data_IF_856658404869
#
_entry.id   IF_856658404869
#
_cell.length_a   1.000
_cell.length_b   1.000
_cell.length_c   1.000
_cell.angle_alpha   90.00
_cell.angle_beta   90.00
_cell.angle_gamma   90.00
#
_symmetry.space_group_name_H-M   'P 1'
#
loop_
_entity.id
_entity.type
_entity.pdbx_description
1 polymer ?
#
# COMPACT_ATOMS: atom_id res chain seq x y z
N UNK A 1 -28.77 24.56 -26.05
CA UNK A 1 -29.29 23.42 -25.26
C UNK A 1 -28.34 23.52 -24.19
N UNK A 2 -29.11 23.74 -23.31
CA UNK A 2 -28.31 23.26 -21.75
C UNK A 2 -27.85 21.75 -21.40
N UNK A 3 -26.77 21.77 -20.99
CA UNK A 3 -26.37 20.23 -20.86
C UNK A 3 -26.54 19.77 -19.61
N UNK A 4 -27.45 18.74 -19.58
CA UNK A 4 -28.51 18.46 -18.21
C UNK A 4 -27.28 17.30 -17.68
N UNK A 5 -26.89 17.22 -17.87
CA UNK A 5 -26.08 15.93 -17.26
C UNK A 5 -25.31 16.54 -16.42
N UNK A 6 -25.23 15.55 -14.61
CA UNK A 6 -24.76 16.39 -13.57
C UNK A 6 -23.48 15.44 -13.52
N UNK A 7 -22.43 15.79 -12.42
CA UNK A 7 -21.30 15.41 -12.35
C UNK A 7 -21.53 13.57 -12.52
N UNK A 8 -22.62 13.37 -11.07
CA UNK A 8 -23.08 12.04 -10.91
C UNK A 8 -23.40 11.54 -11.72
N UNK A 9 -23.72 12.03 -12.87
CA UNK A 9 -24.32 11.05 -14.36
C UNK A 9 -23.29 10.99 -14.92
N UNK A 10 -22.36 11.34 -15.08
CA UNK A 10 -21.23 11.52 -15.61
C UNK A 10 -20.05 10.09 -15.19
N UNK A 11 -20.11 9.73 -13.93
CA UNK A 11 -19.20 9.21 -12.94
C UNK A 11 -20.13 7.77 -13.03
N UNK A 12 -21.00 7.50 -13.28
CA UNK A 12 -22.32 6.74 -13.06
C UNK A 12 -22.13 5.76 -14.27
N UNK A 13 -21.91 6.45 -15.80
CA UNK A 13 -21.82 5.57 -16.93
C UNK A 13 -20.47 4.78 -17.09
N UNK A 14 -19.43 5.19 -16.25
CA UNK A 14 -18.15 4.91 -16.42
C UNK A 14 -17.23 3.49 -16.05
N UNK A 15 -18.18 3.36 -14.88
CA UNK A 15 -18.18 2.12 -14.12
C UNK A 15 -18.68 1.06 -14.60
N UNK A 16 -18.44 0.09 -15.48
CA UNK A 16 -18.49 -1.18 -15.49
C UNK A 16 -17.77 -2.07 -15.93
N UNK A 17 -17.80 -2.68 -14.54
CA UNK A 17 -17.01 -3.59 -14.17
C UNK A 17 -17.21 -4.90 -14.79
N UNK A 18 -16.50 -5.33 -16.10
CA UNK A 18 -16.54 -6.65 -16.53
C UNK A 18 -15.51 -7.79 -16.10
N UNK A 19 -16.26 -9.18 -15.62
CA UNK A 19 -15.70 -9.55 -14.75
C UNK A 19 -15.60 -11.53 -14.96
N UNK A 20 -14.97 -11.99 -15.59
CA UNK A 20 -14.57 -13.44 -15.59
C UNK A 20 -13.52 -14.33 -15.60
N UNK A 21 -13.15 -13.96 -13.65
CA UNK A 21 -12.97 -14.66 -12.78
C UNK A 21 -12.84 -14.88 -11.60
N UNK A 22 -12.82 -16.15 -10.93
CA UNK A 22 -13.21 -16.48 -10.52
C UNK A 22 -12.75 -16.30 -8.79
N UNK A 23 -11.74 -15.54 -9.04
CA UNK A 23 -11.03 -14.50 -7.59
C UNK A 23 -11.32 -12.94 -7.60
N UNK A 24 -11.91 -12.54 -6.48
CA UNK A 24 -12.33 -11.55 -6.94
C UNK A 24 -11.29 -10.74 -5.81
N UNK A 25 -10.56 -9.66 -6.98
CA UNK A 25 -9.57 -9.01 -6.63
C UNK A 25 -10.23 -7.24 -6.24
N UNK A 26 -11.45 -7.40 -6.10
CA UNK A 26 -12.25 -6.19 -5.85
C UNK A 26 -12.67 -5.95 -4.32
N UNK A 27 -12.80 -7.31 -3.54
CA UNK A 27 -12.59 -7.21 -2.50
C UNK A 27 -11.23 -6.56 -1.75
N UNK A 28 -10.20 -7.54 -2.02
CA UNK A 28 -9.13 -7.72 -2.15
C UNK A 28 -8.41 -5.95 -1.65
N UNK A 29 -8.79 -5.03 -3.24
CA UNK A 29 -8.29 -3.60 -3.52
C UNK A 29 -9.31 -2.67 -2.62
N UNK A 30 -10.71 -3.41 -2.34
CA UNK A 30 -11.67 -2.34 -1.80
C UNK A 30 -11.25 -2.56 -0.09
N UNK A 31 -10.66 -3.51 0.55
CA UNK A 31 -9.95 -3.80 1.79
C UNK A 31 -8.78 -3.14 1.93
N UNK A 32 -7.96 -3.08 0.75
CA UNK A 32 -7.03 -2.13 1.28
C UNK A 32 -6.95 -0.65 0.64
N UNK A 33 -7.69 -0.19 -0.37
CA UNK A 33 -8.26 1.12 -0.84
C UNK A 33 -9.93 1.35 -0.38
N UNK A 34 -10.51 1.58 0.88
CA UNK A 34 -11.87 1.91 1.31
C UNK A 34 -11.85 3.16 0.60
N UNK A 35 -13.66 3.22 0.20
CA UNK A 35 -13.74 4.39 -0.01
C UNK A 35 -13.64 5.42 0.26
N UNK A 36 -13.69 6.71 0.47
CA UNK A 36 -13.08 7.72 1.14
C UNK A 36 -11.78 7.78 2.50
N UNK A 37 -11.30 6.96 2.21
CA UNK A 37 -9.92 6.42 2.96
C UNK A 37 -8.83 7.62 3.21
N UNK A 38 -8.58 8.20 4.17
CA UNK A 38 -7.32 9.21 4.07
C UNK A 38 -5.84 8.47 2.98
N UNK A 39 -5.23 8.90 2.76
CA UNK A 39 -4.41 8.69 1.86
C UNK A 39 -3.20 9.82 2.00
N UNK A 40 -1.41 9.30 2.28
CA UNK A 40 -0.46 10.49 1.71
C UNK A 40 -0.06 10.53 0.70
N UNK A 41 -0.54 11.55 0.07
CA UNK A 41 -0.37 12.09 -1.33
C UNK A 41 0.95 13.26 -1.16
N UNK A 42 2.11 12.89 -2.11
CA UNK A 42 2.85 14.01 -2.18
C UNK A 42 2.89 14.40 -3.31
N UNK A 43 3.06 15.35 -3.46
CA UNK A 43 3.22 16.35 -4.95
C UNK A 43 4.04 17.42 -4.56
N UNK A 44 4.77 17.70 -6.01
CA UNK A 44 5.15 19.03 -6.28
C UNK A 44 4.42 20.37 -6.60
N UNK A 45 4.85 21.10 -6.00
CA UNK A 45 3.86 22.28 -6.14
C UNK A 45 4.18 23.07 -7.49
N UNK A 46 5.18 22.96 -8.09
CA UNK A 46 5.72 23.81 -9.28
C UNK A 46 4.93 22.82 -10.63
N UNK A 47 5.00 21.36 -10.42
CA UNK A 47 4.97 20.68 -11.28
C UNK A 47 3.53 19.37 -10.41
N UNK A 48 2.73 20.02 -11.03
CA UNK A 48 1.11 19.16 -10.30
C UNK A 48 1.68 17.64 -11.19
N UNK A 49 1.59 17.54 -12.20
CA UNK A 49 1.77 16.03 -12.70
C UNK A 49 2.42 15.26 -11.98
N UNK A 50 3.73 15.29 -11.29
CA UNK A 50 4.61 14.59 -10.42
C UNK A 50 3.85 14.77 -8.95
N UNK A 51 3.18 13.65 -8.99
CA UNK A 51 2.41 13.19 -7.95
C UNK A 51 2.41 11.48 -7.53
N UNK A 52 2.38 11.52 -6.31
CA UNK A 52 2.72 10.41 -6.00
C UNK A 52 2.12 9.68 -4.78
N UNK A 53 1.35 8.58 -4.64
CA UNK A 53 0.62 8.39 -3.63
C UNK A 53 1.17 6.90 -3.00
N UNK A 54 0.82 7.02 -1.36
CA UNK A 54 1.18 6.11 -0.50
C UNK A 54 0.71 4.68 -0.93
N UNK A 55 1.63 3.48 -1.65
CA UNK A 55 0.58 2.59 -1.84
C UNK A 55 0.39 1.18 -0.72
N UNK A 56 0.82 1.20 0.19
CA UNK A 56 0.94 0.28 1.27
C UNK A 56 0.35 1.17 2.46
N UNK A 57 -0.85 1.84 2.33
CA UNK A 57 -1.31 2.32 4.11
C UNK A 57 -1.47 1.27 4.64
N UNK A 58 -0.61 1.31 6.44
CA UNK A 58 -1.05 0.44 7.17
C UNK A 58 0.24 -0.75 7.06
N UNK A 59 0.68 -1.04 6.56
CA UNK A 59 1.69 -2.36 6.37
C UNK A 59 2.99 -1.43 7.34
N UNK A 60 2.88 -0.72 6.61
CA UNK A 60 4.42 0.46 7.79
C UNK A 60 4.73 -0.02 9.21
N UNK A 61 3.76 -0.80 10.47
CA UNK A 61 3.78 -0.78 11.47
C UNK A 61 4.29 -2.68 11.28
N UNK A 62 3.75 -3.14 10.83
CA UNK A 62 4.42 -4.37 10.42
C UNK A 62 5.38 -4.91 9.61
N UNK A 63 5.79 -4.30 8.83
CA UNK A 63 7.43 -3.87 8.40
C UNK A 63 8.80 -3.27 9.29
N UNK A 64 8.21 -2.73 10.40
CA UNK A 64 8.93 -1.94 11.37
C UNK A 64 8.83 -3.09 12.35
N UNK A 65 8.25 -3.82 12.89
CA UNK A 65 8.08 -4.98 13.91
C UNK A 65 9.15 -5.92 13.24
N UNK A 66 8.74 -6.48 12.12
CA UNK A 66 9.70 -7.50 11.24
C UNK A 66 10.98 -7.13 11.62
N UNK A 67 11.30 -5.74 10.85
CA UNK A 67 12.77 -5.54 11.07
C UNK A 67 12.98 -5.56 12.03
N UNK A 68 12.45 -4.56 13.51
CA UNK A 68 13.03 -5.44 14.96
C UNK A 68 13.57 -6.86 14.71
N UNK A 69 12.84 -7.59 14.83
CA UNK A 69 12.63 -8.96 14.53
C UNK A 69 14.02 -9.39 13.91
N UNK A 70 14.06 -9.13 12.78
CA UNK A 70 15.10 -9.78 12.00
C UNK A 70 16.40 -9.17 12.42
N UNK A 71 16.76 -8.10 12.89
CA UNK A 71 17.92 -7.74 13.37
C UNK A 71 17.83 -8.13 14.89
N UNK A 72 17.48 -8.03 15.99
CA UNK A 72 17.96 -8.97 16.62
C UNK A 72 18.25 -10.97 16.58
N UNK A 73 17.55 -11.39 15.36
CA UNK A 73 17.87 -13.21 14.99
C UNK A 73 19.40 -12.57 14.69
N UNK A 74 19.56 -12.08 13.60
CA UNK A 74 21.48 -11.60 13.31
C UNK A 74 22.03 -11.52 14.04
N UNK A 75 21.73 -11.09 15.20
CA UNK A 75 22.72 -10.30 16.18
C UNK A 75 22.94 -11.75 16.86
N UNK A 76 21.99 -12.62 17.34
CA UNK A 76 22.16 -13.41 18.09
C UNK A 76 22.82 -14.74 17.41
N UNK A 77 22.37 -14.83 16.01
CA UNK A 77 23.54 -15.70 15.36
C UNK A 77 24.62 -15.15 15.36
N UNK A 78 24.89 -13.72 15.00
CA UNK A 78 26.44 -13.27 15.17
C UNK A 78 27.16 -14.23 16.55
N UNK A 79 26.72 -13.18 17.47
CA UNK A 79 27.17 -13.86 18.91
C UNK A 79 27.24 -15.45 19.03
N UNK A 80 26.81 -16.28 18.63
CA UNK A 80 26.76 -17.64 18.68
C UNK A 80 27.96 -18.06 17.82
N UNK A 81 28.78 -17.49 16.34
CA UNK A 81 29.44 -17.41 15.96
C UNK A 81 30.60 -16.86 16.28
N UNK A 82 30.56 -16.10 17.11
CA UNK A 82 31.69 -14.71 17.91
C UNK A 82 32.04 -16.13 18.78
N UNK A 83 31.06 -16.71 19.69
CA UNK A 83 31.59 -17.35 20.80
C UNK A 83 32.11 -18.78 20.12
N UNK A 84 31.73 -19.66 19.06
CA UNK A 84 32.34 -20.78 18.67
C UNK A 84 33.35 -20.77 18.01
N UNK A 85 33.85 -19.34 17.18
CA UNK A 85 35.42 -18.94 16.76
C UNK A 85 35.93 -18.86 18.27
N UNK A 86 36.39 -18.31 18.99
CA UNK A 86 36.42 -17.55 20.23
C UNK A 86 36.40 -19.23 21.43
N UNK A 87 35.67 -19.83 21.18
CA UNK A 87 36.05 -21.35 22.08
C UNK A 87 36.80 -22.23 21.32
N UNK A 88 37.40 -22.08 20.06
CA UNK A 88 37.87 -22.62 19.44
C UNK A 88 39.66 -22.42 18.94
#
# INVERSE_FOLDING_TARGET
>A
MPNIYTREDMLANSITFYRNSFVSFNTALQTQFPLCSSMTVWYDPEKPSRAYVERYCGVNRYYKWAGILYGILLILVYAVVLVAFFKN
#
